data_IF_967207842619
#
_entry.id   IF_967207842619
#
_cell.length_a   1.000
_cell.length_b   1.000
_cell.length_c   1.000
_cell.angle_alpha   90.00
_cell.angle_beta   90.00
_cell.angle_gamma   90.00
#
_symmetry.space_group_name_H-M   'P 1'
#
loop_
_entity.id
_entity.type
_entity.pdbx_description
1 polymer ?
#
# COMPACT_ATOMS: atom_id res chain seq x y z
N UNK A 1 -10.22 0.79 -25.67
CA UNK A 1 -9.17 0.04 -24.42
C UNK A 1 -7.72 -0.01 -25.53
N UNK A 2 -7.55 0.37 -27.17
CA UNK A 2 -6.67 0.45 -27.87
C UNK A 2 -6.20 1.99 -28.23
N UNK A 3 -6.53 2.94 -27.32
CA UNK A 3 -6.07 4.32 -27.43
C UNK A 3 -5.47 4.53 -26.40
N UNK A 4 -5.10 3.84 -25.56
CA UNK A 4 -4.50 3.89 -23.53
C UNK A 4 -2.57 3.89 -24.46
N UNK A 5 -2.47 3.02 -25.35
CA UNK A 5 -0.92 2.19 -25.39
C UNK A 5 -0.46 3.33 -26.63
N UNK A 6 0.73 4.66 -26.20
CA UNK A 6 1.30 5.09 -27.21
C UNK A 6 2.60 4.21 -27.35
N UNK A 7 3.41 3.65 -28.99
CA UNK A 7 4.12 3.17 -29.11
C UNK A 7 5.99 3.89 -27.70
N UNK A 8 5.86 2.63 -27.18
CA UNK A 8 7.34 3.40 -26.62
C UNK A 8 7.74 3.96 -25.56
N UNK A 9 7.09 3.16 -24.42
CA UNK A 9 7.92 3.25 -23.09
C UNK A 9 7.10 2.79 -22.02
N UNK A 10 6.94 1.68 -21.76
CA UNK A 10 6.61 0.56 -20.76
C UNK A 10 6.58 1.53 -19.28
N UNK A 11 5.63 2.59 -18.62
CA UNK A 11 4.81 2.81 -17.48
C UNK A 11 4.55 1.74 -17.02
N UNK A 12 5.29 0.58 -16.91
CA UNK A 12 4.75 -0.39 -15.62
C UNK A 12 4.51 0.38 -14.41
N UNK A 13 2.99 0.15 -14.50
CA UNK A 13 2.40 0.79 -12.93
C UNK A 13 1.69 -0.30 -12.32
N UNK A 14 2.40 -1.23 -11.89
CA UNK A 14 2.40 -3.07 -12.28
C UNK A 14 1.11 -2.55 -10.68
N UNK A 15 1.13 -1.40 -9.60
CA UNK A 15 0.50 -1.10 -8.44
C UNK A 15 -1.31 -0.51 -9.20
N UNK A 16 -0.81 -0.14 -10.41
CA UNK A 16 -2.20 0.31 -11.06
C UNK A 16 -3.08 -0.65 -11.85
N UNK A 17 -1.85 -1.83 -12.38
CA UNK A 17 -2.91 -2.92 -12.58
C UNK A 17 -3.64 -3.98 -12.05
N UNK A 18 -2.69 -4.17 -10.37
CA UNK A 18 -3.51 -5.20 -9.59
C UNK A 18 -4.44 -4.24 -8.94
N UNK A 19 -4.66 -3.08 -8.59
CA UNK A 19 -5.56 -1.83 -8.43
C UNK A 19 -6.78 -2.07 -9.15
N UNK A 20 -6.53 -2.21 -10.52
CA UNK A 20 -7.45 -2.38 -11.43
C UNK A 20 -8.23 -3.74 -11.37
N UNK A 21 -7.07 -5.09 -11.21
CA UNK A 21 -7.52 -6.41 -11.50
C UNK A 21 -8.32 -6.51 -10.34
N UNK A 22 -8.20 -5.60 -8.92
CA UNK A 22 -9.11 -5.49 -8.00
C UNK A 22 -10.74 -5.18 -8.00
N UNK A 23 -10.79 -3.91 -8.59
CA UNK A 23 -11.75 -3.31 -8.77
C UNK A 23 -12.81 -4.15 -9.74
N UNK A 24 -12.48 -4.68 -10.84
CA UNK A 24 -12.52 -5.30 -11.80
C UNK A 24 -13.46 -7.08 -10.75
N UNK A 25 -12.49 -7.50 -10.45
CA UNK A 25 -13.33 -8.66 -9.24
C UNK A 25 -13.99 -8.24 -8.68
N UNK A 26 -14.13 -6.83 -7.62
CA UNK A 26 -14.72 -6.35 -6.49
C UNK A 26 -16.40 -6.55 -7.90
N UNK A 27 -16.43 -5.56 -8.86
CA UNK A 27 -17.27 -5.04 -9.58
C UNK A 27 -18.27 -6.59 -10.33
N UNK A 28 -17.10 -7.86 -10.63
CA UNK A 28 -17.63 -9.13 -10.94
C UNK A 28 -18.48 -9.94 -9.76
N UNK A 29 -17.99 -9.27 -8.18
CA UNK A 29 -18.55 -10.12 -7.15
C UNK A 29 -19.97 -9.19 -6.47
N UNK A 30 -19.81 -7.84 -6.89
CA UNK A 30 -20.63 -7.38 -6.33
C UNK A 30 -21.49 -6.03 -6.44
N UNK A 31 -21.23 -5.92 -8.06
CA UNK A 31 -21.70 -4.89 -8.79
C UNK A 31 -23.17 -5.30 -9.27
N UNK A 32 -24.00 -4.82 -10.16
CA UNK A 32 -25.31 -5.13 -10.05
C UNK A 32 -25.94 -6.10 -11.51
N UNK A 33 -24.63 -6.48 -12.32
CA UNK A 33 -24.62 -7.10 -13.44
C UNK A 33 -23.78 -8.83 -12.95
N UNK A 34 -23.75 -9.13 -11.45
CA UNK A 34 -23.04 -10.43 -11.19
C UNK A 34 -23.25 -11.29 -11.67
N UNK A 35 -22.43 -11.57 -12.71
CA UNK A 35 -22.52 -12.92 -13.92
C UNK A 35 -21.27 -13.82 -12.99
N UNK A 36 -20.87 -13.39 -12.26
CA UNK A 36 -19.29 -14.23 -11.66
C UNK A 36 -18.67 -14.41 -12.80
N UNK A 37 -18.41 -13.65 -13.91
CA UNK A 37 -18.15 -14.66 -15.56
C UNK A 37 -16.24 -14.23 -15.05
N UNK A 38 -15.69 -13.41 -14.28
CA UNK A 38 -14.58 -13.57 -13.80
C UNK A 38 -14.27 -14.21 -12.76
N UNK A 39 -15.14 -14.81 -11.69
CA UNK A 39 -15.07 -16.35 -10.63
C UNK A 39 -14.42 -17.58 -11.16
N UNK A 40 -13.41 -17.51 -11.98
CA UNK A 40 -12.45 -18.52 -12.71
C UNK A 40 -12.36 -19.71 -11.12
N UNK A 41 -11.97 -21.02 -11.34
CA UNK A 41 -11.80 -21.72 -9.90
C UNK A 41 -10.64 -20.98 -9.40
N UNK A 42 -9.23 -21.06 -10.24
CA UNK A 42 -8.17 -20.57 -9.48
C UNK A 42 -8.07 -19.36 -8.85
N UNK A 43 -8.94 -18.18 -9.31
CA UNK A 43 -9.50 -16.96 -8.52
C UNK A 43 -10.26 -17.45 -6.93
N UNK A 44 -11.12 -18.50 -6.90
CA UNK A 44 -11.61 -18.50 -5.56
C UNK A 44 -10.31 -19.75 -4.86
N UNK A 45 -9.96 -20.27 -5.24
CA UNK A 45 -9.43 -21.26 -4.66
C UNK A 45 -8.01 -19.97 -4.09
N UNK A 46 -7.57 -18.83 -5.15
CA UNK A 46 -6.38 -18.02 -4.80
C UNK A 46 -7.15 -17.27 -3.18
N UNK A 47 -8.30 -17.07 -3.52
CA UNK A 47 -9.02 -16.19 -2.52
C UNK A 47 -9.00 -17.23 -0.83
N UNK A 48 -9.54 -18.10 -1.09
CA UNK A 48 -9.71 -19.07 -0.07
C UNK A 48 -8.50 -19.18 0.49
N UNK A 49 -7.40 -19.61 0.06
CA UNK A 49 -5.72 -20.15 0.58
C UNK A 49 -5.01 -18.63 1.29
N UNK A 50 -5.42 -17.49 0.49
CA UNK A 50 -5.13 -16.31 0.74
C UNK A 50 -5.78 -15.72 2.41
N UNK A 51 -7.37 -15.92 2.15
CA UNK A 51 -8.28 -15.91 3.56
C UNK A 51 -7.49 -16.85 5.03
N UNK A 52 -7.50 -18.19 4.62
CA UNK A 52 -6.96 -18.92 5.33
C UNK A 52 -5.59 -18.92 6.09
N UNK A 53 -4.61 -18.49 4.71
CA UNK A 53 -3.31 -18.33 5.60
C UNK A 53 -3.16 -16.79 6.26
N UNK A 54 -3.94 -16.04 6.21
CA UNK A 54 -4.23 -14.48 6.73
C UNK A 54 -4.57 -14.94 8.08
N UNK A 55 -5.86 -15.78 8.52
CA UNK A 55 -6.14 -15.93 9.47
C UNK A 55 -5.52 -16.95 10.32
N UNK A 56 -4.85 -17.33 9.73
CA UNK A 56 -3.73 -18.46 10.49
C UNK A 56 -2.66 -18.01 10.95
N UNK A 57 -1.96 -16.90 10.45
CA UNK A 57 -0.83 -16.04 10.76
C UNK A 57 -1.33 -14.40 11.71
N UNK A 58 -2.68 -14.65 11.70
CA UNK A 58 -3.44 -13.70 12.81
C UNK A 58 -3.38 -14.14 13.69
N UNK A 59 -4.18 -15.31 14.02
CA UNK A 59 -4.65 -15.86 15.35
C UNK A 59 -3.14 -16.73 16.04
N UNK A 60 -2.03 -16.88 15.43
CA UNK A 60 -0.58 -17.20 15.85
C UNK A 60 -0.22 -15.71 16.18
N UNK A 61 -0.59 -14.79 15.91
CA UNK A 61 0.26 -13.01 16.44
C UNK A 61 -0.47 -13.14 17.15
N UNK A 62 -2.10 -13.30 17.79
CA UNK A 62 -2.68 -12.81 18.79
C UNK A 62 -2.15 -14.05 20.26
N UNK A 63 -2.53 -15.08 19.55
CA UNK A 63 -1.51 -16.11 20.80
C UNK A 63 -0.57 -15.80 21.22
N UNK A 64 0.65 -15.97 20.24
CA UNK A 64 1.65 -15.19 21.11
C UNK A 64 2.05 -13.66 21.47
N UNK A 65 0.88 -13.30 21.69
CA UNK A 65 0.85 -11.73 22.32
C UNK A 65 1.65 -10.71 21.76
N UNK A 66 1.81 -11.19 20.11
CA UNK A 66 2.75 -9.97 19.54
C UNK A 66 4.08 -10.08 19.35
N UNK A 67 4.50 -11.61 20.07
CA UNK A 67 6.12 -12.23 20.24
C UNK A 67 6.04 -12.62 18.69
N UNK A 68 5.78 -13.43 17.85
CA UNK A 68 5.78 -13.68 16.63
C UNK A 68 6.41 -12.47 15.69
N UNK A 69 7.43 -12.90 15.13
CA UNK A 69 8.48 -12.34 14.51
C UNK A 69 7.98 -11.94 12.82
N UNK A 70 6.94 -12.68 12.64
CA UNK A 70 6.19 -12.53 11.43
C UNK A 70 5.32 -11.53 11.48
N UNK A 71 5.00 -10.43 10.61
CA UNK A 71 4.13 -9.53 10.61
C UNK A 71 3.11 -10.02 9.22
N UNK A 72 2.27 -10.55 9.54
CA UNK A 72 1.08 -10.81 8.27
C UNK A 72 0.93 -9.95 7.17
N UNK A 73 0.63 -8.55 7.53
CA UNK A 73 0.96 -7.58 7.32
C UNK A 73 1.99 -7.21 6.18
N UNK A 74 3.00 -7.37 6.60
CA UNK A 74 4.09 -7.60 6.11
C UNK A 74 4.66 -8.50 4.57
N UNK A 75 4.29 -9.52 4.88
CA UNK A 75 4.05 -10.50 4.03
C UNK A 75 3.09 -10.41 2.62
N UNK A 76 1.54 -9.79 3.74
CA UNK A 76 0.70 -9.25 2.14
C UNK A 76 1.47 -8.02 2.08
N UNK A 77 2.04 -6.92 2.29
CA UNK A 77 2.28 -5.77 1.55
C UNK A 77 3.77 -6.32 0.84
N UNK A 78 4.34 -7.10 1.03
CA UNK A 78 5.79 -7.77 0.31
C UNK A 78 5.87 -8.39 -1.06
N UNK A 79 4.53 -8.51 -1.32
CA UNK A 79 4.22 -8.86 -2.76
C UNK A 79 3.34 -8.10 -3.42
N UNK A 80 3.03 -6.78 -3.15
CA UNK A 80 1.99 -5.91 -3.67
C UNK A 80 3.46 -4.64 -3.90
N UNK A 81 3.99 -4.43 -2.61
CA UNK A 81 5.43 -2.96 -2.66
C UNK A 81 6.46 -3.46 -3.67
N UNK A 82 7.10 -2.45 -4.28
CA UNK A 82 7.95 -2.87 -5.35
C UNK A 82 8.91 -2.46 -4.47
N UNK A 83 10.60 -3.36 -4.65
CA UNK A 83 11.79 -2.81 -3.86
C UNK A 83 11.90 -1.69 -3.40
N UNK A 84 11.89 -1.09 -4.29
CA UNK A 84 12.27 0.61 -4.16
C UNK A 84 10.99 1.21 -3.33
N UNK A 85 10.23 1.32 -3.51
CA UNK A 85 9.43 2.04 -2.61
C UNK A 85 9.33 1.26 -1.00
N UNK A 86 9.49 0.01 -0.86
CA UNK A 86 9.88 -0.78 0.63
C UNK A 86 11.01 0.05 0.92
N UNK A 87 12.50 -0.23 0.03
CA UNK A 87 13.53 0.47 0.71
C UNK A 87 12.96 2.27 1.35
N UNK A 88 12.71 2.68 0.35
CA UNK A 88 12.00 4.17 0.67
C UNK A 88 11.15 4.48 2.41
N UNK A 89 10.62 3.32 2.36
CA UNK A 89 9.23 3.29 3.57
C UNK A 89 10.27 2.96 4.30
N UNK A 90 11.10 1.89 4.47
CA UNK A 90 12.48 1.62 5.86
C UNK A 90 12.95 2.73 5.72
N UNK A 91 13.53 3.82 4.88
CA UNK A 91 14.30 5.06 5.23
C UNK A 91 13.61 5.96 6.10
N UNK A 92 12.46 6.10 5.51
CA UNK A 92 11.67 7.28 6.08
C UNK A 92 11.07 6.33 7.66
N UNK A 93 10.97 5.24 8.18
CA UNK A 93 10.94 4.37 9.26
C UNK A 93 12.52 4.78 10.01
N UNK A 94 13.65 4.55 9.67
CA UNK A 94 14.41 4.28 10.53
C UNK A 94 14.80 5.65 10.64
N UNK A 95 14.77 7.09 10.11
CA UNK A 95 14.71 8.39 10.30
C UNK A 95 13.73 8.73 11.24
N UNK A 96 12.62 8.24 11.63
CA UNK A 96 11.73 8.74 12.09
C UNK A 96 12.02 8.28 13.84
N UNK A 97 12.66 6.80 13.45
CA UNK A 97 13.00 5.83 14.61
C UNK A 97 14.12 6.67 15.20
N UNK A 98 15.27 7.07 14.11
CA UNK A 98 16.24 7.92 14.82
C UNK A 98 15.79 9.12 15.65
N UNK A 99 14.91 9.95 14.54
CA UNK A 99 14.16 11.40 15.70
C UNK A 99 13.48 10.94 16.96
N UNK A 100 13.02 10.04 17.16
CA UNK A 100 12.34 9.26 18.61
C UNK A 100 13.41 9.07 19.25
N UNK A 101 14.67 8.40 18.93
CA UNK A 101 15.75 7.68 19.79
C UNK A 101 16.28 9.47 20.23
N UNK A 102 16.75 10.10 19.56
CA UNK A 102 17.42 11.49 19.92
C UNK A 102 16.76 12.78 20.51
N UNK A 103 15.04 12.98 20.40
CA UNK A 103 14.52 13.81 20.53
C UNK A 103 13.48 13.44 22.03
N UNK A 104 13.49 12.04 21.91
CA UNK A 104 12.34 11.80 22.47
C UNK A 104 12.51 12.07 24.34
N UNK A 105 13.11 12.12 24.83
CA UNK A 105 13.82 12.61 26.05
C UNK A 105 13.50 13.85 26.43
N UNK A 106 13.64 14.71 25.05
CA UNK A 106 13.44 16.41 25.46
C UNK A 106 12.15 16.88 24.92
N UNK A 107 10.89 16.66 25.57
CA UNK A 107 9.73 16.82 25.60
C UNK A 107 9.44 18.40 25.33
N UNK A 108 10.31 19.46 25.67
CA UNK A 108 10.46 20.80 25.39
C UNK A 108 10.81 21.22 24.52
N UNK A 109 11.43 20.70 23.76
CA UNK A 109 12.21 20.84 22.27
C UNK A 109 11.15 20.96 21.32
N UNK A 110 11.48 22.05 20.42
CA UNK A 110 10.85 21.83 19.06
C UNK A 110 10.98 20.88 18.42
N UNK A 111 12.06 20.15 18.30
CA UNK A 111 12.34 18.51 17.36
C UNK A 111 11.55 17.90 17.89
N UNK A 112 11.00 17.93 19.24
CA UNK A 112 10.18 16.52 19.91
C UNK A 112 9.18 16.70 19.45
N UNK A 113 8.80 18.25 19.34
CA UNK A 113 7.06 18.61 19.07
C UNK A 113 7.28 18.53 17.53
N UNK A 114 7.86 18.56 16.53
CA UNK A 114 7.74 18.32 15.18
C UNK A 114 8.14 16.87 14.95
N UNK A 115 9.25 16.05 15.33
CA UNK A 115 9.55 15.19 14.62
C UNK A 115 8.81 13.68 15.46
N UNK A 116 8.47 14.00 16.92
CA UNK A 116 7.91 12.85 17.67
C UNK A 116 6.25 12.57 17.76
N UNK A 117 6.42 13.92 18.28
CA UNK A 117 4.51 14.04 18.50
C UNK A 117 3.64 14.65 17.18
N UNK A 118 4.37 15.22 16.05
CA UNK A 118 3.69 15.42 14.57
C UNK A 118 3.83 14.35 13.01
N UNK A 119 4.53 13.16 14.26
CA UNK A 119 5.03 12.03 12.57
C UNK A 119 3.73 11.29 12.05
N UNK A 120 2.69 11.13 12.58
CA UNK A 120 1.34 10.54 12.29
C UNK A 120 1.08 12.08 11.13
N UNK A 121 0.43 13.30 11.20
CA UNK A 121 0.23 14.12 10.40
C UNK A 121 1.35 14.19 9.48
N UNK A 122 2.87 14.21 9.63
CA UNK A 122 3.67 14.35 8.34
C UNK A 122 3.89 12.97 7.75
N UNK A 123 3.76 11.89 7.89
CA UNK A 123 3.47 11.08 7.14
C UNK A 123 2.18 10.99 6.31
N UNK A 124 1.45 11.11 6.90
CA UNK A 124 -0.49 11.02 6.32
C UNK A 124 -0.14 12.63 5.13
N UNK A 125 0.44 13.46 5.33
CA UNK A 125 0.59 14.80 4.69
C UNK A 125 1.47 14.31 3.61
N UNK A 126 2.39 13.50 3.59
CA UNK A 126 3.12 13.47 2.53
C UNK A 126 2.48 12.44 1.09
N UNK A 127 2.37 10.96 1.88
CA UNK A 127 1.04 10.04 1.15
C UNK A 127 0.01 11.22 0.47
N UNK A 128 -0.47 12.28 1.00
CA UNK A 128 -1.58 12.77 0.94
C UNK A 128 -1.22 13.97 -0.82
N UNK A 129 0.42 14.42 -0.15
CA UNK A 129 0.98 15.02 -1.19
C UNK A 129 1.00 14.59 -2.67
N UNK A 130 1.95 13.71 -2.31
CA UNK A 130 2.21 12.83 -3.59
C UNK A 130 1.22 12.19 -4.55
N UNK A 131 -0.08 11.59 -3.70
CA UNK A 131 -1.61 11.15 -4.26
C UNK A 131 -2.08 12.58 -5.12
N UNK A 132 -1.74 14.17 -4.55
CA UNK A 132 -2.17 14.80 -5.33
C UNK A 132 -1.44 15.21 -6.42
N UNK A 133 0.01 15.40 -6.53
CA UNK A 133 1.21 15.72 -7.55
C UNK A 133 0.82 14.52 -8.29
N UNK A 134 0.12 13.60 -8.32
CA UNK A 134 0.12 12.19 -9.02
C UNK A 134 -0.76 12.24 -10.02
N UNK A 135 -2.07 12.60 -9.39
CA UNK A 135 -3.56 13.15 -10.06
C UNK A 135 -3.43 14.53 -11.08
N UNK A 136 -2.34 15.74 -10.70
CA UNK A 136 -2.23 16.40 -11.25
C UNK A 136 -1.13 16.72 -12.50
N UNK A 137 -0.66 15.52 -12.19
CA UNK A 137 0.39 14.99 -13.86
C UNK A 137 -0.52 14.45 -14.71
N UNK A 138 -1.08 13.72 -14.17
CA UNK A 138 -2.37 12.57 -14.93
C UNK A 138 -3.05 13.78 -15.48
N UNK A 139 -3.89 14.50 -14.77
CA UNK A 139 -4.69 15.86 -15.31
C UNK A 139 -4.00 16.57 -16.57
N UNK A 140 -3.04 17.00 -16.03
CA UNK A 140 -2.22 17.78 -17.44
C UNK A 140 -2.00 16.99 -18.18
N UNK A 141 -1.48 16.13 -18.49
CA UNK A 141 -0.95 14.98 -19.35
C UNK A 141 -2.26 14.14 -19.89
N UNK A 142 -3.28 14.36 -19.97
CA UNK A 142 -4.90 14.23 -20.38
C UNK A 142 -5.17 15.24 -20.99
N UNK A 143 -5.65 15.90 -20.19
CA UNK A 143 -6.36 17.46 -21.14
C UNK A 143 -5.09 18.98 -21.76
N UNK A 144 -4.44 18.71 -21.37
CA UNK A 144 -3.01 19.91 -22.01
C UNK A 144 -1.87 19.44 -22.66
N UNK A 145 -1.74 17.76 -22.93
CA UNK A 145 -0.81 17.47 -23.56
C UNK A 145 -1.16 16.25 -24.59
#
# INVERSE_FOLDING_TARGET
>A
QNVMAPDGGQFGFPSAIQWKGVSDLVTSIFGDAGTGTLLTKSIIVSMIVAGVAGLVLELVRVFTKNKFPLSPLAIGLGVVVPPESTLAMFAGAAFFALAHKVWGNRKESLGHRLWVDTHEPICAGIIAGAAIIGIGDVLVKVFLL
#
